data_IF_301179717231
#
_entry.id   IF_301179717231
#
_cell.length_a   1.000
_cell.length_b   1.000
_cell.length_c   1.000
_cell.angle_alpha   90.00
_cell.angle_beta   90.00
_cell.angle_gamma   90.00
#
_symmetry.space_group_name_H-M   'P 1'
#
loop_
_entity.id
_entity.type
_entity.pdbx_description
1 polymer ?
#
# COMPACT_ATOMS: atom_id res chain seq x y z
N UNK A 1 -10.23 -4.97 35.85
CA UNK A 1 -9.23 -3.77 35.09
C UNK A 1 -8.95 -5.18 33.25
N UNK A 2 -9.34 -4.72 32.45
CA UNK A 2 -8.97 -5.67 31.60
C UNK A 2 -7.56 -6.24 31.04
N UNK A 3 -7.56 -7.27 31.03
CA UNK A 3 -5.78 -7.43 30.75
C UNK A 3 -4.96 -6.89 29.98
N UNK A 4 -5.75 -5.80 28.76
CA UNK A 4 -4.99 -5.36 27.79
C UNK A 4 -4.66 -3.57 28.93
N UNK A 5 -5.40 -3.34 29.63
CA UNK A 5 -4.88 -2.06 30.66
C UNK A 5 -4.10 -2.46 31.75
N UNK A 6 -3.88 -3.72 31.76
CA UNK A 6 -2.62 -4.30 32.96
C UNK A 6 -1.22 -3.60 31.63
N UNK A 7 -1.59 -3.48 30.65
CA UNK A 7 -0.13 -3.29 29.86
C UNK A 7 0.45 -1.76 30.14
N UNK A 8 -0.53 -0.15 30.57
CA UNK A 8 -0.43 0.65 30.74
C UNK A 8 0.67 0.96 32.09
N UNK A 9 1.78 1.37 31.44
CA UNK A 9 3.20 1.76 32.11
C UNK A 9 3.59 1.05 31.91
N UNK A 10 4.07 -0.26 30.94
CA UNK A 10 5.17 -1.25 30.61
C UNK A 10 5.40 -0.57 29.26
N UNK A 11 7.26 -0.93 29.11
CA UNK A 11 7.77 -0.38 28.21
C UNK A 11 7.86 -1.09 26.80
N UNK A 12 8.10 -0.21 25.99
CA UNK A 12 7.76 -1.11 24.45
C UNK A 12 9.26 -0.21 23.46
N UNK A 13 9.36 -0.98 23.22
CA UNK A 13 10.53 -0.41 21.72
C UNK A 13 10.03 -0.69 20.42
N UNK A 14 9.87 0.22 20.03
CA UNK A 14 9.16 0.90 18.51
C UNK A 14 10.85 0.95 17.88
N UNK A 15 10.59 -0.08 16.36
CA UNK A 15 12.16 -0.62 15.64
C UNK A 15 11.17 -0.12 14.07
N UNK A 16 11.99 0.99 13.80
CA UNK A 16 11.16 0.97 12.28
C UNK A 16 12.34 0.34 11.18
N UNK A 17 11.28 0.01 10.21
CA UNK A 17 12.36 -0.99 8.81
C UNK A 17 13.15 -0.25 8.38
N UNK A 18 14.56 -0.84 7.92
CA UNK A 18 15.98 -0.53 7.47
C UNK A 18 16.20 0.74 8.84
N UNK A 19 15.80 0.06 10.30
CA UNK A 19 16.75 0.92 11.36
C UNK A 19 17.35 -0.35 11.83
N UNK A 20 18.43 -0.05 13.07
CA UNK A 20 18.95 -0.66 13.55
C UNK A 20 19.04 -0.45 15.72
N UNK A 21 18.12 0.83 15.57
CA UNK A 21 18.24 1.30 16.74
C UNK A 21 16.51 1.73 17.14
N UNK A 22 16.59 1.03 18.23
CA UNK A 22 14.82 1.13 19.08
C UNK A 22 15.14 1.99 19.67
N UNK A 23 13.50 2.75 20.04
CA UNK A 23 13.32 3.71 20.76
C UNK A 23 12.38 3.17 21.83
N UNK A 24 12.79 3.13 23.01
CA UNK A 24 12.11 3.53 24.13
C UNK A 24 10.74 4.10 24.73
N UNK A 25 9.52 3.40 24.57
CA UNK A 25 8.50 4.17 24.92
C UNK A 25 7.44 3.53 26.07
N UNK A 26 6.65 4.47 26.34
CA UNK A 26 5.93 3.58 27.18
C UNK A 26 4.20 3.95 27.23
N UNK A 27 3.77 2.53 27.17
CA UNK A 27 2.42 2.93 27.07
C UNK A 27 1.62 3.56 28.04
N UNK A 28 0.20 4.44 27.41
CA UNK A 28 -0.10 5.60 28.22
C UNK A 28 -1.62 4.97 28.15
N UNK A 29 -2.21 4.37 26.84
CA UNK A 29 -3.24 3.88 27.16
C UNK A 29 -4.01 3.61 25.87
N UNK A 30 -5.08 3.41 25.44
CA UNK A 30 -5.45 2.53 24.12
C UNK A 30 -6.27 3.20 23.28
N UNK A 31 -6.52 3.53 21.95
CA UNK A 31 -7.53 3.83 21.09
C UNK A 31 -8.39 2.44 20.86
N UNK A 32 -9.41 2.87 19.50
CA UNK A 32 -9.64 2.21 19.30
C UNK A 32 -9.42 1.79 17.66
N UNK A 33 -8.96 3.06 17.16
CA UNK A 33 -7.93 3.52 15.87
C UNK A 33 -7.02 2.21 15.38
N UNK A 34 -6.94 2.08 14.53
CA UNK A 34 -5.76 0.75 14.39
C UNK A 34 -4.51 1.83 13.98
N UNK A 35 -4.14 2.74 14.38
CA UNK A 35 -3.27 3.27 14.35
C UNK A 35 -2.24 3.33 15.79
N UNK A 36 -1.01 3.57 15.78
CA UNK A 36 -0.37 3.85 16.68
C UNK A 36 -0.16 5.48 16.91
N UNK A 37 -0.84 5.71 18.34
CA UNK A 37 -0.35 7.34 18.31
C UNK A 37 0.83 7.27 19.28
N UNK A 38 1.81 8.78 19.34
CA UNK A 38 3.01 8.87 19.50
C UNK A 38 3.03 10.24 19.65
N UNK A 39 3.84 10.87 20.27
CA UNK A 39 4.67 12.32 20.47
C UNK A 39 5.58 12.54 19.40
N UNK A 40 5.35 13.37 18.20
CA UNK A 40 6.31 13.51 17.05
C UNK A 40 7.58 13.31 17.24
N UNK A 41 8.52 13.59 18.38
CA UNK A 41 9.45 13.36 18.50
C UNK A 41 10.09 11.49 19.01
N UNK A 42 9.36 11.19 19.12
CA UNK A 42 9.12 9.61 19.09
C UNK A 42 9.03 9.06 18.20
N UNK A 43 8.15 9.54 17.45
CA UNK A 43 8.24 8.91 15.55
C UNK A 43 9.24 9.48 15.49
N UNK A 44 10.25 11.05 14.69
CA UNK A 44 11.08 10.97 14.36
C UNK A 44 12.48 10.10 14.61
N UNK A 45 12.52 10.11 16.06
CA UNK A 45 13.50 9.42 16.79
C UNK A 45 14.10 8.05 16.08
N UNK A 46 12.62 7.24 15.57
CA UNK A 46 12.14 6.28 14.68
C UNK A 46 13.10 6.46 13.70
N UNK A 47 13.65 7.88 13.04
CA UNK A 47 14.18 7.82 11.76
C UNK A 47 12.80 7.31 10.47
N UNK A 48 11.52 7.83 11.23
CA UNK A 48 10.15 7.66 10.57
C UNK A 48 9.41 9.16 10.02
N UNK A 49 9.26 8.87 8.76
CA UNK A 49 8.20 9.95 7.97
C UNK A 49 6.83 9.76 8.99
N UNK A 50 5.88 10.69 8.63
CA UNK A 50 4.56 10.73 9.17
C UNK A 50 3.88 11.10 7.78
N UNK A 51 4.00 10.30 6.55
CA UNK A 51 3.21 10.29 5.07
C UNK A 51 3.02 9.19 5.09
N UNK A 52 2.66 8.01 5.74
CA UNK A 52 2.02 7.10 5.70
C UNK A 52 2.89 5.65 5.68
N UNK A 53 4.05 5.60 6.75
CA UNK A 53 5.04 4.71 7.29
C UNK A 53 4.18 3.77 8.32
N UNK A 54 4.42 2.33 8.34
CA UNK A 54 4.68 1.75 9.03
C UNK A 54 5.85 1.04 9.91
N UNK A 55 5.23 1.31 11.01
CA UNK A 55 5.98 0.44 12.21
C UNK A 55 6.04 -0.58 12.87
N UNK A 56 7.15 -1.27 13.70
CA UNK A 56 6.73 -2.49 14.71
C UNK A 56 7.04 -1.66 15.88
N UNK A 57 6.31 -2.46 17.10
CA UNK A 57 6.18 -2.41 18.66
C UNK A 57 6.30 -3.80 19.13
N UNK A 58 7.44 -3.91 20.33
CA UNK A 58 7.92 -4.74 20.68
C UNK A 58 7.92 -4.59 22.36
N UNK A 59 7.55 -5.50 23.28
CA UNK A 59 7.71 -5.50 24.89
C UNK A 59 9.31 -5.41 25.02
N UNK A 60 9.20 -4.72 25.86
CA UNK A 60 10.94 -4.02 25.95
C UNK A 60 11.31 -6.28 26.73
N UNK A 61 10.75 -6.54 27.75
CA UNK A 61 10.97 -7.50 28.05
C UNK A 61 11.21 -8.96 26.87
N UNK A 62 10.54 -9.08 26.07
CA UNK A 62 10.40 -9.63 25.04
C UNK A 62 11.63 -9.82 24.34
N UNK A 63 11.68 -8.09 23.99
CA UNK A 63 13.56 -7.96 23.13
C UNK A 63 14.49 -8.47 24.03
N UNK A 64 14.18 -8.17 25.15
CA UNK A 64 15.79 -8.71 25.59
C UNK A 64 15.99 -10.18 25.96
N UNK A 65 14.78 -10.70 26.19
CA UNK A 65 14.69 -12.20 26.36
C UNK A 65 15.06 -13.17 25.18
N UNK A 66 14.41 -12.78 24.39
CA UNK A 66 14.44 -13.54 22.93
C UNK A 66 15.06 -12.96 21.98
N UNK A 67 16.18 -11.94 22.07
CA UNK A 67 16.83 -11.53 20.57
C UNK A 67 18.20 -12.16 21.09
N UNK A 68 19.08 -12.44 20.11
CA UNK A 68 20.03 -12.76 20.33
C UNK A 68 20.71 -12.42 19.32
N UNK A 69 21.80 -11.86 18.71
CA UNK A 69 22.76 -11.85 17.20
C UNK A 69 22.90 -12.73 16.37
N UNK A 70 23.22 -14.09 17.23
CA UNK A 70 23.17 -15.66 16.37
C UNK A 70 21.60 -15.93 15.69
N UNK A 71 21.01 -15.35 16.14
CA UNK A 71 19.58 -15.72 15.06
C UNK A 71 19.64 -14.65 13.99
N UNK A 72 20.55 -13.63 13.76
CA UNK A 72 20.52 -12.44 12.19
C UNK A 72 20.88 -13.62 11.45
N UNK A 73 20.32 -13.49 10.20
CA UNK A 73 20.94 -13.77 8.77
C UNK A 73 21.99 -13.42 8.55
N UNK A 74 23.23 -13.90 8.00
CA UNK A 74 24.42 -13.92 7.76
C UNK A 74 24.50 -13.11 6.26
N UNK A 75 23.39 -12.79 5.79
CA UNK A 75 23.23 -12.25 4.51
C UNK A 75 23.87 -10.96 4.18
N UNK A 76 24.23 -10.16 3.33
CA UNK A 76 23.92 -8.40 3.58
C UNK A 76 22.56 -8.35 4.12
N UNK A 77 22.47 -7.21 4.81
CA UNK A 77 21.48 -6.39 5.10
C UNK A 77 20.72 -7.37 6.58
N UNK A 78 21.25 -8.60 7.36
CA UNK A 78 20.52 -8.93 8.47
C UNK A 78 20.64 -8.23 9.51
N UNK A 79 21.45 -7.19 9.61
CA UNK A 79 21.50 -6.36 10.94
C UNK A 79 20.56 -5.56 10.93
N UNK A 80 19.59 -5.12 9.60
CA UNK A 80 18.51 -4.21 9.47
C UNK A 80 17.35 -4.63 10.30
N UNK A 81 16.73 -4.21 11.06
CA UNK A 81 14.88 -4.28 11.35
C UNK A 81 15.43 -5.29 12.42
N UNK A 82 16.37 -4.99 13.25
CA UNK A 82 17.05 -5.42 14.43
C UNK A 82 17.16 -4.48 15.34
N UNK A 83 16.79 -4.86 16.85
CA UNK A 83 17.15 -3.87 17.88
C UNK A 83 18.58 -3.88 18.55
N UNK A 84 19.58 -3.38 17.74
CA UNK A 84 20.80 -3.67 18.22
C UNK A 84 21.28 -2.46 19.34
N UNK A 85 20.75 -1.63 19.09
CA UNK A 85 21.18 -0.31 20.05
C UNK A 85 19.09 0.35 20.46
N UNK A 86 19.44 0.85 21.72
CA UNK A 86 18.65 1.11 22.02
C UNK A 86 18.63 2.22 22.63
N UNK A 87 17.62 3.83 22.39
CA UNK A 87 17.31 4.61 22.78
C UNK A 87 16.72 5.27 23.95
N UNK A 88 16.87 5.65 24.63
CA UNK A 88 16.43 5.45 26.07
C UNK A 88 15.52 7.20 26.43
N UNK A 89 16.43 7.80 26.12
CA UNK A 89 16.23 9.30 26.02
C UNK A 89 16.13 10.12 24.70
N UNK A 90 15.28 10.53 24.49
CA UNK A 90 14.87 12.00 23.61
C UNK A 90 15.67 12.96 23.63
N UNK A 91 16.57 13.43 22.89
CA UNK A 91 17.08 15.10 22.20
C UNK A 91 16.56 15.16 21.22
N UNK A 92 15.40 16.42 21.36
CA UNK A 92 14.72 16.95 20.02
C UNK A 92 15.68 17.34 19.19
N UNK A 93 16.90 17.51 19.15
CA UNK A 93 18.27 18.08 18.50
C UNK A 93 18.80 17.14 17.64
N UNK A 94 18.49 15.63 18.32
CA UNK A 94 19.36 14.70 17.65
C UNK A 94 18.25 14.16 16.67
N UNK A 95 17.01 14.04 16.98
CA UNK A 95 16.02 13.75 15.92
C UNK A 95 15.64 14.18 14.02
N UNK A 96 15.19 13.99 13.53
CA UNK A 96 14.79 13.99 12.07
C UNK A 96 14.10 15.65 12.44
N UNK A 97 14.75 16.37 11.23
CA UNK A 97 14.43 17.40 10.76
C UNK A 97 13.07 18.10 10.19
N UNK A 98 12.12 17.06 9.93
CA UNK A 98 10.45 17.15 9.68
C UNK A 98 9.46 17.92 10.53
N UNK A 99 10.36 17.37 12.03
CA UNK A 99 9.64 17.85 13.29
C UNK A 99 10.29 19.14 13.83
N UNK A 100 11.38 19.54 13.34
CA UNK A 100 11.81 20.58 13.48
C UNK A 100 11.01 21.88 12.73
N UNK A 101 10.44 21.69 11.92
CA UNK A 101 9.36 22.38 10.64
C UNK A 101 8.35 22.67 11.72
N UNK A 102 8.08 21.80 12.54
CA UNK A 102 5.98 21.78 13.33
C UNK A 102 5.94 23.37 13.61
N UNK A 103 4.85 23.58 13.56
CA UNK A 103 4.58 25.04 14.20
C UNK A 103 3.86 24.70 15.51
N UNK A 104 4.55 25.49 16.38
CA UNK A 104 3.58 25.24 17.93
C UNK A 104 2.93 26.32 18.76
N UNK A 105 2.51 27.09 17.94
CA UNK A 105 1.67 28.75 18.05
C UNK A 105 0.32 27.60 18.24
N UNK A 106 -0.62 27.85 19.46
CA UNK A 106 -2.10 27.85 19.59
C UNK A 106 -2.96 28.50 18.66
N UNK A 107 -2.44 29.44 17.89
CA UNK A 107 -3.23 30.43 16.97
C UNK A 107 -2.44 30.97 15.90
N UNK A 108 -2.47 31.01 14.87
CA UNK A 108 -1.93 31.90 14.36
C UNK A 108 -2.08 33.45 14.15
N UNK A 109 -0.91 34.26 13.72
CA UNK A 109 -0.92 35.40 13.98
C UNK A 109 -1.76 36.03 12.80
N UNK A 110 -2.62 37.41 13.00
CA UNK A 110 -3.15 37.93 11.70
C UNK A 110 -1.99 38.09 10.53
N UNK A 111 -0.73 38.16 10.96
CA UNK A 111 0.33 38.99 10.12
C UNK A 111 0.28 37.50 9.43
N UNK A 112 0.39 36.82 9.61
CA UNK A 112 0.53 35.55 9.01
C UNK A 112 -0.88 35.33 7.77
N UNK A 113 -2.36 35.45 8.18
CA UNK A 113 -3.17 35.51 7.12
C UNK A 113 -2.87 36.78 6.50
N UNK A 114 -2.70 37.75 6.40
CA UNK A 114 -2.12 38.82 5.71
C UNK A 114 -1.12 38.70 4.94
N UNK A 115 -0.07 37.95 5.28
CA UNK A 115 1.38 37.39 3.84
C UNK A 115 0.42 36.20 3.40
N UNK A 116 -0.17 35.42 3.21
CA UNK A 116 -0.94 34.48 2.71
C UNK A 116 -1.98 35.13 1.54
N UNK A 117 -2.17 36.26 1.60
CA UNK A 117 -3.37 36.81 0.60
C UNK A 117 -2.04 37.68 -0.50
N UNK A 118 -0.57 37.72 -0.11
CA UNK A 118 0.53 38.27 -0.75
C UNK A 118 1.09 37.00 -2.17
N UNK A 119 0.32 36.03 -1.17
CA UNK A 119 1.61 34.74 -1.88
C UNK A 119 3.18 34.83 -1.49
N UNK A 120 3.21 35.28 -0.37
CA UNK A 120 4.86 35.12 0.22
C UNK A 120 5.32 33.54 0.15
N UNK A 121 6.38 33.72 0.32
CA UNK A 121 7.19 32.24 0.66
C UNK A 121 7.24 32.35 2.39
N UNK A 122 6.70 30.94 2.35
CA UNK A 122 6.95 30.21 3.50
C UNK A 122 8.25 30.86 5.38
N UNK A 123 9.19 30.55 3.87
CA UNK A 123 10.76 31.10 4.52
C UNK A 123 10.32 32.91 5.23
N UNK A 124 9.53 33.48 4.52
CA UNK A 124 9.66 35.00 4.72
C UNK A 124 8.15 35.50 5.59
N UNK A 125 7.87 34.51 6.10
CA UNK A 125 6.48 34.24 7.51
C UNK A 125 7.10 34.08 8.62
N UNK A 126 7.04 34.84 9.89
CA UNK A 126 7.37 34.15 10.92
C UNK A 126 6.05 33.59 11.67
N UNK A 127 6.12 32.35 11.96
CA UNK A 127 5.60 31.32 12.78
C UNK A 127 6.21 30.84 13.55
N UNK A 128 6.45 30.66 15.21
CA UNK A 128 6.56 29.87 16.19
C UNK A 128 7.17 28.12 15.30
N UNK A 129 8.26 27.66 15.52
CA UNK A 129 8.50 26.52 15.39
C UNK A 129 9.16 25.65 16.33
N UNK A 130 9.20 24.34 16.02
CA UNK A 130 10.23 23.47 17.16
C UNK A 130 11.48 23.71 17.12
N UNK A 131 11.72 23.99 15.79
CA UNK A 131 13.56 24.86 15.73
C UNK A 131 14.09 25.74 16.69
N UNK A 132 12.99 26.78 16.35
CA UNK A 132 13.54 27.79 17.50
C UNK A 132 13.45 27.76 18.92
N UNK A 133 12.98 26.54 19.57
CA UNK A 133 12.81 25.93 20.92
C UNK A 133 13.87 24.99 20.94
N UNK A 134 14.87 24.61 19.79
CA UNK A 134 15.30 23.51 20.17
C UNK A 134 16.59 23.75 21.24
N UNK A 135 17.20 22.76 22.23
CA UNK A 135 18.10 23.15 23.24
C UNK A 135 17.81 24.57 24.06
N UNK A 136 16.68 24.53 24.27
CA UNK A 136 15.97 25.30 25.28
C UNK A 136 15.09 24.61 26.22
N UNK A 137 14.67 24.53 27.56
CA UNK A 137 13.68 23.74 28.30
C UNK A 137 12.38 23.74 28.13
N UNK A 138 12.03 24.88 26.99
CA UNK A 138 10.43 24.72 26.10
C UNK A 138 10.54 23.75 25.17
N UNK A 139 11.33 23.18 24.66
CA UNK A 139 11.81 21.96 23.66
C UNK A 139 10.56 20.62 23.92
N UNK A 140 9.83 21.19 25.53
CA UNK A 140 9.30 19.66 25.84
C UNK A 140 7.91 20.44 26.43
N UNK A 141 7.93 21.57 25.93
CA UNK A 141 6.37 22.35 27.16
C UNK A 141 5.62 22.62 26.03
N UNK A 142 5.07 23.43 26.34
CA UNK A 142 3.98 24.52 25.41
C UNK A 142 4.08 24.15 23.94
N UNK A 143 3.78 23.29 23.65
CA UNK A 143 3.62 22.28 22.71
C UNK A 143 1.97 22.78 22.34
N UNK A 144 1.53 23.18 21.90
CA UNK A 144 -0.08 23.61 21.09
C UNK A 144 -0.45 23.14 19.69
N UNK A 145 -2.12 22.95 19.57
CA UNK A 145 -2.60 22.44 18.33
C UNK A 145 -3.48 24.34 17.85
N UNK A 146 -3.66 24.03 16.83
CA UNK A 146 -4.68 25.70 16.27
C UNK A 146 -5.97 25.02 16.26
N UNK A 147 -6.37 23.45 16.09
CA UNK A 147 -7.59 23.00 16.37
C UNK A 147 -7.43 22.13 17.38
N UNK A 148 -9.27 22.18 18.18
CA UNK A 148 -9.29 20.81 19.13
C UNK A 148 -10.33 20.20 18.39
N UNK A 149 -9.86 18.68 18.51
CA UNK A 149 -11.04 17.25 18.40
C UNK A 149 -11.36 17.06 19.51
N UNK A 150 -13.06 16.13 19.33
CA UNK A 150 -13.67 15.64 20.27
C UNK A 150 -13.04 14.19 20.43
N UNK A 151 -12.81 13.24 19.82
CA UNK A 151 -12.05 12.15 20.10
C UNK A 151 -11.07 11.95 18.98
N UNK A 152 -10.00 11.43 19.42
CA UNK A 152 -8.56 11.16 17.94
C UNK A 152 -9.47 9.60 17.48
N UNK A 153 -10.14 9.20 17.90
CA UNK A 153 -10.88 8.30 17.21
C UNK A 153 -12.38 8.05 17.16
N UNK A 154 -12.56 9.24 16.48
CA UNK A 154 -14.17 9.17 15.88
C UNK A 154 -14.29 9.25 14.61
N UNK A 155 -14.02 8.37 14.01
CA UNK A 155 -13.82 8.26 12.34
C UNK A 155 -14.31 6.43 11.77
N UNK A 156 -14.20 6.12 11.38
CA UNK A 156 -14.57 4.91 10.73
C UNK A 156 -12.98 4.26 10.51
N UNK A 157 -13.43 2.94 11.56
CA UNK A 157 -11.74 2.58 11.97
C UNK A 157 -11.51 1.71 10.95
N UNK A 158 -11.86 1.08 9.88
CA UNK A 158 -11.77 0.43 8.84
C UNK A 158 -11.95 1.18 7.33
N UNK A 159 -11.01 1.35 6.22
CA UNK A 159 -11.35 1.39 5.21
C UNK A 159 -11.97 0.72 4.24
N UNK A 160 -13.05 1.76 3.73
CA UNK A 160 -14.06 0.65 2.76
C UNK A 160 -13.04 -0.61 1.80
N UNK A 161 -11.72 -0.01 1.15
CA UNK A 161 -11.07 -0.40 0.33
C UNK A 161 -10.51 -2.38 1.10
N UNK A 162 -10.61 -2.33 2.41
CA UNK A 162 -10.22 -3.37 3.62
C UNK A 162 -11.61 -4.43 2.89
N UNK A 163 -13.28 -4.09 3.06
CA UNK A 163 -13.82 -4.24 3.05
C UNK A 163 -14.40 -4.93 1.98
N UNK A 164 -14.27 -4.24 1.21
CA UNK A 164 -14.27 -4.73 -0.46
C UNK A 164 -13.05 -5.78 -0.96
N UNK A 165 -13.93 -7.40 -0.97
CA UNK A 165 -13.19 -8.46 -1.83
C UNK A 165 -13.21 -8.38 -2.98
N UNK A 166 -14.07 -7.95 -3.87
CA UNK A 166 -13.50 -8.37 -5.57
C UNK A 166 -12.71 -7.02 -5.68
N UNK A 167 -11.84 -7.22 -6.68
CA UNK A 167 -11.29 -5.55 -7.37
C UNK A 167 -12.41 -5.12 -8.79
N UNK A 168 -13.32 -5.85 -9.28
CA UNK A 168 -14.18 -5.19 -9.91
C UNK A 168 -15.72 -4.23 -8.89
N UNK A 169 -15.62 -4.88 -8.07
CA UNK A 169 -16.14 -3.86 -6.80
C UNK A 169 -15.47 -2.76 -6.33
N UNK A 170 -14.08 -2.85 -5.98
CA UNK A 170 -13.20 -1.87 -6.03
C UNK A 170 -13.46 -0.71 -6.91
N UNK A 171 -13.10 -1.29 -8.05
CA UNK A 171 -13.26 -0.11 -9.10
C UNK A 171 -14.84 0.46 -9.49
N UNK A 172 -15.82 -0.08 -9.35
CA UNK A 172 -17.12 0.27 -8.95
C UNK A 172 -17.25 1.29 -7.64
N UNK A 173 -17.07 1.01 -6.93
CA UNK A 173 -17.35 1.63 -5.50
C UNK A 173 -16.47 3.18 -5.83
N UNK A 174 -15.12 3.09 -6.64
CA UNK A 174 -14.18 4.05 -7.20
C UNK A 174 -14.95 4.92 -7.60
N UNK A 175 -15.65 4.66 -8.92
CA UNK A 175 -16.09 5.10 -9.96
C UNK A 175 -17.37 6.07 -9.17
N UNK A 176 -18.10 4.97 -8.55
CA UNK A 176 -19.13 5.84 -7.85
C UNK A 176 -19.12 6.69 -6.76
N UNK A 177 -17.75 6.87 -6.45
CA UNK A 177 -17.48 8.17 -5.43
C UNK A 177 -17.14 8.95 -6.58
N UNK A 178 -16.57 8.93 -7.59
CA UNK A 178 -15.95 10.07 -8.27
C UNK A 178 -17.00 10.35 -9.05
N UNK A 179 -18.21 9.94 -9.23
CA UNK A 179 -19.56 10.31 -10.06
C UNK A 179 -19.90 11.36 -9.03
N UNK A 180 -19.89 11.82 -7.50
CA UNK A 180 -20.67 12.07 -6.46
C UNK A 180 -19.80 13.22 -6.37
N UNK A 181 -18.33 13.38 -6.47
CA UNK A 181 -17.17 14.75 -6.35
C UNK A 181 -17.07 15.53 -7.21
N UNK A 182 -17.89 16.85 -7.01
CA UNK A 182 -17.36 17.73 -8.34
C UNK A 182 -16.06 18.05 -8.48
N UNK A 183 -15.19 18.22 -7.58
CA UNK A 183 -13.84 18.22 -7.82
C UNK A 183 -13.19 17.20 -8.79
N UNK A 184 -13.72 16.54 -8.94
CA UNK A 184 -13.30 14.95 -9.78
C UNK A 184 -13.78 14.92 -11.14
N UNK A 185 -13.25 14.79 -12.48
CA UNK A 185 -13.20 14.48 -13.41
C UNK A 185 -13.84 12.60 -13.71
N UNK A 186 -14.52 12.67 -13.38
CA UNK A 186 -14.90 11.08 -13.66
C UNK A 186 -14.33 10.10 -14.96
N UNK A 187 -14.34 10.95 -16.23
CA UNK A 187 -14.21 10.09 -17.70
C UNK A 187 -12.62 10.86 -17.54
N UNK A 188 -11.76 11.48 -17.32
CA UNK A 188 -10.72 11.55 -17.10
C UNK A 188 -9.50 10.59 -16.25
N UNK A 189 -10.54 10.48 -14.59
CA UNK A 189 -10.23 9.55 -14.06
C UNK A 189 -10.37 8.19 -14.76
N UNK A 190 -11.18 7.50 -15.53
CA UNK A 190 -11.73 6.62 -16.13
C UNK A 190 -10.07 6.20 -17.18
N UNK A 191 -9.94 7.13 -18.37
CA UNK A 191 -9.31 7.37 -19.20
C UNK A 191 -7.95 6.73 -18.82
N UNK A 192 -7.57 7.99 -17.07
CA UNK A 192 -6.24 7.37 -17.29
C UNK A 192 -6.18 6.55 -16.83
N UNK A 193 -6.94 5.52 -15.63
CA UNK A 193 -6.81 4.15 -15.15
C UNK A 193 -6.98 3.21 -15.94
N UNK A 194 -7.57 3.31 -17.26
CA UNK A 194 -7.54 2.40 -18.37
C UNK A 194 -6.02 2.57 -19.55
N UNK A 195 -5.56 3.45 -19.33
CA UNK A 195 -4.16 4.15 -20.18
C UNK A 195 -2.94 3.46 -19.04
N UNK A 196 -2.90 3.42 -17.56
CA UNK A 196 -1.88 3.27 -17.34
C UNK A 196 -1.86 2.24 -15.96
N UNK A 197 -2.80 1.32 -16.20
CA UNK A 197 -3.01 0.32 -15.47
C UNK A 197 -3.73 -0.50 -16.52
N UNK A 198 -5.10 -0.55 -17.01
CA UNK A 198 -5.63 -1.88 -17.31
C UNK A 198 -4.94 -2.31 -18.79
N UNK A 199 -4.60 -1.27 -19.63
CA UNK A 199 -3.83 -1.27 -21.40
C UNK A 199 -2.60 -2.39 -20.74
N UNK A 200 -1.48 -1.50 -20.07
CA UNK A 200 -0.53 -2.51 -19.49
C UNK A 200 -0.32 -3.87 -19.22
N UNK A 201 -1.33 -4.14 -18.05
CA UNK A 201 -2.00 -5.19 -17.47
C UNK A 201 -2.23 -6.12 -18.70
N UNK A 202 -3.29 -5.65 -19.25
CA UNK A 202 -3.93 -6.97 -20.62
C UNK A 202 -2.51 -7.17 -21.42
N UNK A 203 -1.64 -6.55 -21.86
CA UNK A 203 -0.91 -6.43 -22.89
C UNK A 203 0.31 -7.35 -21.77
N UNK A 204 0.91 -6.94 -21.11
CA UNK A 204 1.71 -7.70 -20.30
C UNK A 204 1.54 -9.17 -20.33
N UNK A 205 0.35 -9.08 -19.62
CA UNK A 205 -0.10 -10.59 -19.26
C UNK A 205 -0.75 -11.66 -20.71
N UNK A 206 -0.89 -10.71 -21.81
CA UNK A 206 -1.41 -11.88 -23.26
C UNK A 206 0.21 -11.89 -23.45
N UNK A 207 1.16 -10.79 -23.71
CA UNK A 207 3.21 -11.14 -23.79
C UNK A 207 3.30 -12.22 -23.27
N UNK A 208 3.69 -12.14 -21.82
CA UNK A 208 3.96 -13.42 -20.77
C UNK A 208 3.22 -14.34 -20.91
N UNK A 209 2.06 -14.53 -21.66
CA UNK A 209 1.43 -15.82 -21.95
C UNK A 209 1.77 -16.87 -22.87
N UNK A 210 2.27 -15.86 -23.85
CA UNK A 210 2.90 -16.74 -24.80
C UNK A 210 4.00 -16.99 -25.07
N UNK A 211 4.88 -16.70 -23.91
CA UNK A 211 6.21 -16.71 -23.67
C UNK A 211 6.36 -17.47 -22.43
N UNK A 212 5.62 -18.30 -21.70
CA UNK A 212 5.17 -18.18 -20.20
C UNK A 212 6.18 -19.60 -20.19
N UNK A 213 6.55 -19.98 -18.86
CA UNK A 213 7.39 -21.30 -18.39
C UNK A 213 6.25 -22.34 -17.68
N UNK A 214 6.44 -23.81 -17.52
CA UNK A 214 5.65 -24.25 -17.07
C UNK A 214 6.40 -24.88 -15.68
N UNK A 215 5.91 -24.90 -14.73
CA UNK A 215 5.71 -25.75 -13.22
C UNK A 215 5.18 -26.62 -13.00
N UNK A 216 6.19 -27.47 -12.27
CA UNK A 216 5.92 -28.97 -12.14
C UNK A 216 5.11 -28.47 -10.53
N UNK A 217 4.23 -29.61 -9.95
CA UNK A 217 2.99 -28.89 -8.79
C UNK A 217 4.01 -29.34 -7.12
N UNK A 218 4.79 -30.74 -7.79
CA UNK A 218 5.23 -31.29 -6.68
C UNK A 218 7.05 -31.14 -6.99
N UNK A 219 7.50 -30.62 -7.45
CA UNK A 219 9.21 -30.44 -7.38
C UNK A 219 9.42 -28.84 -8.14
N UNK A 220 8.78 -28.49 -8.02
CA UNK A 220 8.84 -26.84 -9.06
C UNK A 220 9.51 -26.80 -9.98
N UNK A 221 9.99 -27.58 -10.78
CA UNK A 221 10.94 -27.55 -11.78
C UNK A 221 10.11 -26.94 -12.78
N UNK A 222 10.73 -25.85 -13.26
CA UNK A 222 10.71 -24.73 -14.58
C UNK A 222 11.15 -25.63 -15.79
N UNK A 223 10.20 -25.77 -16.61
CA UNK A 223 10.72 -26.02 -18.01
C UNK A 223 9.75 -25.31 -18.95
N UNK A 224 10.77 -24.59 -20.21
CA UNK A 224 10.53 -23.86 -21.19
C UNK A 224 9.45 -24.36 -21.93
N UNK A 225 9.61 -25.58 -22.39
CA UNK A 225 8.47 -26.31 -23.40
C UNK A 225 7.83 -27.53 -22.37
N UNK A 226 6.61 -27.71 -22.40
CA UNK A 226 6.03 -28.83 -22.05
C UNK A 226 6.80 -30.05 -22.86
N UNK A 227 7.20 -31.01 -21.78
CA UNK A 227 7.36 -32.18 -22.39
C UNK A 227 6.42 -32.97 -23.44
N UNK A 228 6.60 -33.93 -24.13
CA UNK A 228 5.75 -34.71 -24.74
C UNK A 228 5.08 -35.88 -23.72
N UNK A 229 5.57 -36.28 -22.87
CA UNK A 229 4.86 -36.83 -21.95
C UNK A 229 3.55 -36.44 -21.34
N UNK A 230 3.58 -34.95 -21.61
CA UNK A 230 2.73 -34.21 -20.56
C UNK A 230 2.82 -34.05 -18.81
N UNK A 231 3.65 -34.45 -18.17
CA UNK A 231 4.07 -35.05 -17.10
C UNK A 231 5.49 -34.42 -16.81
N UNK A 232 5.95 -33.91 -15.51
CA UNK A 232 7.07 -33.70 -14.93
C UNK A 232 8.21 -35.00 -15.59
N UNK A 233 9.41 -34.44 -16.28
CA UNK A 233 10.50 -35.33 -16.82
C UNK A 233 11.58 -35.92 -15.13
N UNK A 234 11.62 -34.90 -14.43
CA UNK A 234 12.45 -35.19 -12.90
C UNK A 234 12.07 -36.56 -12.50
N UNK A 235 13.12 -37.07 -12.22
CA UNK A 235 13.42 -38.65 -11.82
C UNK A 235 12.85 -38.73 -10.39
N UNK A 236 11.89 -39.65 -10.03
CA UNK A 236 10.55 -39.94 -9.68
C UNK A 236 9.45 -38.94 -9.10
N UNK A 237 9.32 -37.87 -9.82
CA UNK A 237 8.09 -36.99 -9.71
C UNK A 237 7.29 -37.20 -10.62
N UNK A 238 6.45 -37.56 -11.56
CA UNK A 238 5.26 -37.44 -12.32
C UNK A 238 4.59 -36.91 -12.32
N UNK A 239 4.58 -35.36 -12.19
CA UNK A 239 3.68 -34.32 -11.57
C UNK A 239 3.31 -33.70 -12.75
N UNK A 240 2.08 -32.70 -12.54
CA UNK A 240 1.51 -32.09 -13.43
C UNK A 240 2.15 -31.07 -13.37
N UNK A 241 2.00 -30.65 -14.93
CA UNK A 241 2.78 -29.40 -15.37
C UNK A 241 1.60 -28.47 -15.08
N UNK A 242 1.76 -26.88 -14.96
CA UNK A 242 0.54 -26.33 -14.98
C UNK A 242 1.65 -24.90 -15.82
N UNK A 243 0.59 -24.02 -16.42
CA UNK A 243 0.69 -22.70 -16.88
C UNK A 243 0.74 -21.88 -15.80
N UNK A 244 2.06 -20.72 -15.41
CA UNK A 244 2.40 -19.70 -14.57
C UNK A 244 1.38 -18.82 -14.68
N UNK A 245 1.06 -18.70 -15.98
CA UNK A 245 -0.59 -17.57 -16.38
C UNK A 245 -1.66 -17.82 -16.89
N UNK A 246 -2.66 -17.74 -16.41
CA UNK A 246 -4.01 -18.53 -16.45
C UNK A 246 -4.77 -17.57 -17.60
N UNK A 247 -5.83 -18.09 -18.20
CA UNK A 247 -6.26 -17.36 -19.28
C UNK A 247 -7.08 -16.12 -17.95
N UNK A 248 -7.49 -16.65 -16.92
CA UNK A 248 -8.54 -15.59 -16.16
C UNK A 248 -7.79 -14.51 -15.75
N UNK A 249 -6.45 -14.82 -15.73
CA UNK A 249 -4.93 -13.53 -15.61
C UNK A 249 -5.27 -12.50 -16.60
N UNK A 250 -5.36 -13.19 -18.00
CA UNK A 250 -5.20 -11.99 -19.00
C UNK A 250 -6.16 -11.42 -19.45
N UNK A 251 -7.58 -11.90 -19.15
CA UNK A 251 -8.68 -11.49 -19.39
C UNK A 251 -9.26 -10.52 -18.18
N UNK A 252 -8.41 -10.16 -16.78
CA UNK A 252 -8.74 -10.28 -15.94
C UNK A 252 -9.30 -8.06 -15.57
N UNK A 253 -9.13 -7.76 -16.80
CA UNK A 253 -9.66 -6.35 -16.67
C UNK A 253 -10.36 -5.64 -18.03
N UNK A 254 -10.55 -7.01 -18.45
CA UNK A 254 -11.70 -6.51 -20.24
C UNK A 254 -12.57 -5.94 -20.01
N UNK A 255 -13.62 -7.06 -19.58
CA UNK A 255 -14.82 -6.50 -19.18
C UNK A 255 -15.37 -5.30 -18.40
N UNK A 256 -14.20 -4.80 -17.27
CA UNK A 256 -14.16 -3.75 -16.57
C UNK A 256 -14.03 -2.70 -17.71
N UNK A 257 -13.19 -2.19 -17.99
CA UNK A 257 -12.48 -1.71 -19.04
C UNK A 257 -13.41 -1.09 -20.29
N UNK A 258 -14.29 -2.02 -20.94
CA UNK A 258 -15.49 -1.80 -22.05
C UNK A 258 -16.66 -1.10 -21.14
N UNK A 259 -17.09 -1.76 -19.86
CA UNK A 259 -17.93 -1.10 -19.12
C UNK A 259 -17.79 0.41 -18.88
N UNK A 260 -16.10 1.25 -18.34
CA UNK A 260 -15.91 2.23 -18.43
C UNK A 260 -15.73 3.06 -19.32
N UNK A 261 -15.18 2.19 -20.50
CA UNK A 261 -15.32 3.42 -21.49
C UNK A 261 -16.56 3.31 -22.41
N UNK A 262 -17.83 2.35 -22.42
CA UNK A 262 -19.15 2.94 -22.38
C UNK A 262 -19.75 4.15 -21.39
N UNK A 263 -19.88 3.94 -20.11
CA UNK A 263 -20.05 4.73 -19.09
C UNK A 263 -20.07 5.86 -19.07
N UNK A 264 -18.54 6.45 -19.15
CA UNK A 264 -18.14 7.47 -19.55
C UNK A 264 -17.83 8.41 -20.85
N UNK A 265 -18.31 7.57 -22.08
CA UNK A 265 -18.29 7.72 -23.44
C UNK A 265 -16.71 8.31 -23.77
N UNK A 266 -15.72 7.29 -23.45
CA UNK A 266 -14.16 7.54 -23.45
C UNK A 266 -14.37 7.49 -25.12
N UNK A 267 -12.87 8.39 -25.14
CA UNK A 267 -12.46 8.49 -27.00
C UNK A 267 -12.65 7.44 -27.32
N UNK A 268 -12.88 7.34 -28.64
CA UNK A 268 -13.38 5.93 -29.76
C UNK A 268 -11.64 5.26 -29.96
N UNK A 269 -10.28 5.98 -29.91
CA UNK A 269 -9.29 5.40 -29.68
C UNK A 269 -8.84 4.65 -28.35
N UNK A 270 -9.53 4.51 -27.48
CA UNK A 270 -9.24 3.57 -26.53
C UNK A 270 -10.16 2.46 -26.68
N UNK A 271 -11.65 2.60 -27.11
CA UNK A 271 -12.36 1.93 -27.56
C UNK A 271 -11.88 0.70 -28.61
N UNK A 272 -11.29 1.12 -29.39
CA UNK A 272 -10.64 0.47 -30.52
C UNK A 272 -9.61 -0.49 -29.45
N UNK A 273 -8.93 0.50 -29.12
CA UNK A 273 -7.98 -0.47 -28.13
C UNK A 273 -8.11 -1.75 -27.39
N UNK A 274 -9.41 -1.66 -26.90
CA UNK A 274 -9.88 -2.45 -25.92
C UNK A 274 -9.90 -3.57 -26.99
N UNK A 275 -10.90 -3.24 -28.00
CA UNK A 275 -11.70 -4.07 -28.95
C UNK A 275 -10.03 -4.57 -29.83
N UNK A 276 -9.18 -4.10 -30.19
CA UNK A 276 -8.05 -5.06 -30.72
C UNK A 276 -7.42 -5.82 -29.55
N UNK A 277 -7.72 -5.88 -28.32
CA UNK A 277 -6.88 -6.35 -27.50
C UNK A 277 -7.99 -7.81 -27.54
N UNK A 278 -8.98 -7.58 -27.34
CA UNK A 278 -10.10 -8.63 -26.99
C UNK A 278 -9.92 -9.71 -28.08
N UNK A 279 -10.10 -9.03 -29.39
CA UNK A 279 -9.73 -9.98 -30.54
C UNK A 279 -8.92 -11.20 -30.07
N UNK A 280 -7.25 -9.94 -29.69
CA UNK A 280 -6.09 -10.91 -29.83
C UNK A 280 -6.17 -12.23 -28.64
N UNK A 281 -6.90 -11.76 -27.66
CA UNK A 281 -7.53 -13.01 -26.52
C UNK A 281 -8.58 -13.92 -27.06
N UNK A 282 -9.55 -13.41 -28.13
CA UNK A 282 -10.27 -14.53 -28.66
C UNK A 282 -9.67 -15.23 -29.86
N UNK A 283 -8.32 -14.85 -30.38
CA UNK A 283 -7.63 -15.50 -31.09
C UNK A 283 -6.83 -16.46 -30.41
N UNK A 284 -6.34 -16.01 -29.43
CA UNK A 284 -5.31 -16.82 -29.21
C UNK A 284 -5.88 -17.99 -27.76
N UNK A 285 -7.08 -17.71 -27.04
CA UNK A 285 -8.42 -18.78 -26.65
C UNK A 285 -9.52 -18.84 -26.89
N UNK A 286 -9.18 -19.71 -28.49
CA UNK A 286 -10.29 -19.75 -29.21
C UNK A 286 -11.32 -21.08 -28.23
N UNK A 287 -12.75 -20.58 -28.42
CA UNK A 287 -13.31 -21.60 -27.63
C UNK A 287 -12.98 -22.72 -27.40
N UNK A 288 -12.69 -23.63 -27.00
CA UNK A 288 -12.61 -25.64 -27.73
C UNK A 288 -13.93 -25.19 -28.51
N UNK A 289 -13.76 -25.52 -30.03
CA UNK A 289 -14.80 -25.73 -30.83
C UNK A 289 -15.81 -26.92 -30.39
N UNK A 290 -16.92 -26.60 -29.99
CA UNK A 290 -17.83 -27.24 -29.79
C UNK A 290 -17.67 -28.77 -30.39
N UNK A 291 -17.30 -29.88 -29.78
CA UNK A 291 -16.96 -30.55 -30.61
C UNK A 291 -17.86 -31.43 -31.78
N UNK A 292 -18.24 -31.17 -32.91
CA UNK A 292 -18.85 -30.93 -33.76
C UNK A 292 -19.90 -31.23 -33.37
N UNK A 293 -21.19 -30.77 -32.73
CA UNK A 293 -22.76 -31.19 -32.73
C UNK A 293 -23.05 -31.54 -33.91
N UNK A 294 -23.43 -32.73 -34.90
CA UNK A 294 -23.75 -33.38 -35.93
C UNK A 294 -24.94 -32.14 -35.81
N UNK A 295 -24.64 -31.36 -37.21
CA UNK A 295 -25.49 -30.53 -37.65
C UNK A 295 -26.90 -31.38 -38.23
N UNK A 296 -27.79 -31.22 -38.06
CA UNK A 296 -29.01 -31.61 -37.85
C UNK A 296 -29.57 -30.54 -38.64
N UNK A 297 -29.90 -31.60 -40.21
CA UNK A 297 -30.33 -31.35 -41.87
C UNK A 297 -31.91 -30.26 -41.47
N UNK A 298 -32.30 -30.20 -40.02
CA UNK A 298 -33.47 -29.30 -40.05
C UNK A 298 -33.39 -27.99 -40.08
N UNK A 299 -32.16 -27.63 -39.43
CA UNK A 299 -31.10 -25.66 -39.65
C UNK A 299 -31.30 -25.77 -40.49
N UNK A 300 -31.77 -26.02 -42.57
CA UNK A 300 -31.26 -25.75 -43.27
C UNK A 300 -32.44 -25.74 -44.19
N UNK A 301 -33.88 -26.36 -44.05
CA UNK A 301 -35.09 -26.43 -44.01
C UNK A 301 -35.84 -25.14 -43.53
#
# INVERSE_FOLDING_TARGET
MSEREALIGHLLVGLSPHTSCGVLSRVIGFTKANVGYAHPYLISARRRNCDGDEDSCMLLMDCLLNFSPSFLPASRGGTMDAPIVMTVLLDPKEVDDEVHAMECAPAFPLSFYRATLETKSPADVEVEQIRDRLGKPEQFRNIHSTHSTSSIDEAPLRSSYVLIGSMAEKVEAQFNLCDKIRAVDAADAARRVILTHFLPDLYGNLYRFSRQEFRCVKCNAKYRRVPLAGKCTRDGCGGKLLLTISKGSVSKYLELSKKLIERYNLPTYLSQRIMLIEQSISNVFRPEEPKEKQANLEAFM
#
